data_IF_068810503196
#
_entry.id   IF_068810503196
#
_cell.length_a   1.000
_cell.length_b   1.000
_cell.length_c   1.000
_cell.angle_alpha   90.00
_cell.angle_beta   90.00
_cell.angle_gamma   90.00
#
_symmetry.space_group_name_H-M   'P 1'
#
loop_
_entity.id
_entity.type
_entity.pdbx_description
1 polymer ?
#
# COMPACT_ATOMS: atom_id res chain seq x y z
N UNK A 1 -23.93 2.61 5.66
CA UNK A 1 -23.13 2.88 4.67
C UNK A 1 -22.46 3.51 5.48
N UNK A 2 -21.08 3.54 5.31
CA UNK A 2 -19.86 4.26 5.52
C UNK A 2 -19.32 5.05 4.60
N UNK A 3 -19.39 6.58 4.42
CA UNK A 3 -18.94 7.40 4.19
C UNK A 3 -17.62 7.25 3.50
N UNK A 4 -17.26 7.76 2.71
CA UNK A 4 -15.66 7.69 1.82
C UNK A 4 -15.24 8.91 2.03
N UNK A 5 -14.61 8.82 3.71
CA UNK A 5 -13.93 10.05 3.68
C UNK A 5 -12.53 10.32 3.34
N UNK A 6 -12.42 12.10 2.76
CA UNK A 6 -11.24 12.00 2.16
C UNK A 6 -10.19 12.48 3.05
N UNK A 7 -9.53 11.83 3.89
CA UNK A 7 -8.63 12.12 4.36
C UNK A 7 -7.52 13.67 3.70
N UNK A 8 -7.34 14.92 4.44
CA UNK A 8 -6.43 15.66 3.69
C UNK A 8 -4.84 15.55 4.60
N UNK A 9 -4.30 15.15 4.15
CA UNK A 9 -3.12 14.86 4.70
C UNK A 9 -1.96 16.11 4.11
N UNK A 10 -1.35 16.80 5.33
CA UNK A 10 -0.24 18.09 4.76
C UNK A 10 1.08 17.76 4.49
N UNK A 11 1.54 18.18 3.31
CA UNK A 11 3.06 17.17 3.56
C UNK A 11 3.80 18.72 3.29
N UNK A 12 4.64 19.19 4.28
CA UNK A 12 6.23 20.03 4.29
C UNK A 12 6.59 20.11 3.36
N UNK A 13 6.96 21.33 3.06
CA UNK A 13 7.79 21.79 1.49
C UNK A 13 9.07 21.56 1.54
N UNK A 14 9.59 20.38 2.04
CA UNK A 14 10.89 19.69 1.62
C UNK A 14 11.30 19.01 0.21
N UNK A 15 12.53 18.92 0.68
CA UNK A 15 13.16 18.09 -0.84
C UNK A 15 12.85 16.91 -0.66
N UNK A 16 12.29 16.08 -1.37
CA UNK A 16 12.39 14.39 -0.91
C UNK A 16 12.97 13.53 -2.07
N UNK A 17 13.62 14.29 -2.86
CA UNK A 17 14.03 14.08 -4.45
C UNK A 17 15.07 12.89 -4.40
N UNK A 18 15.48 12.85 -2.74
CA UNK A 18 16.88 11.90 -2.71
C UNK A 18 16.07 10.33 -2.04
N UNK A 19 15.14 10.59 -1.73
CA UNK A 19 14.55 9.04 -1.00
C UNK A 19 13.96 8.54 -2.10
N UNK A 20 14.16 7.00 -2.06
CA UNK A 20 13.82 6.17 -2.43
C UNK A 20 12.86 5.23 -2.40
N UNK A 21 11.85 4.55 -2.78
CA UNK A 21 10.36 4.66 -2.57
C UNK A 21 10.23 2.55 -3.24
N UNK A 22 9.52 1.80 -2.34
CA UNK A 22 9.87 1.02 -3.38
C UNK A 22 8.13 0.54 -3.10
N UNK A 23 7.19 0.41 -4.14
CA UNK A 23 6.29 0.02 -4.15
C UNK A 23 6.10 -1.91 -4.26
N UNK A 24 5.26 -2.50 -3.33
CA UNK A 24 5.11 -3.23 -3.76
C UNK A 24 3.37 -3.97 -3.92
N UNK A 25 3.22 -4.85 -4.65
CA UNK A 25 2.00 -4.86 -5.13
C UNK A 25 1.04 -6.25 -5.12
N UNK A 26 0.13 -6.93 -4.99
CA UNK A 26 -0.24 -8.22 -5.28
C UNK A 26 -0.88 -8.13 -6.59
N UNK A 27 -1.09 -9.38 -7.22
CA UNK A 27 -1.72 -9.86 -8.43
C UNK A 27 -2.66 -9.96 -8.39
N UNK A 28 -3.17 -10.34 -7.24
CA UNK A 28 -4.84 -9.89 -7.40
C UNK A 28 -5.60 -8.87 -7.45
N UNK A 29 -6.60 -9.14 -7.85
CA UNK A 29 -7.54 -7.75 -8.21
C UNK A 29 -6.60 -6.62 -8.76
N UNK A 30 -5.86 -7.24 -9.93
CA UNK A 30 -5.08 -6.19 -10.49
C UNK A 30 -5.84 -4.62 -11.00
N UNK A 31 -7.12 -4.85 -11.60
CA UNK A 31 -7.83 -3.33 -12.03
C UNK A 31 -7.77 -2.51 -10.17
N UNK A 32 -8.46 -3.04 -9.52
CA UNK A 32 -8.40 -2.14 -8.21
C UNK A 32 -6.65 -1.82 -7.93
N UNK A 33 -5.75 -2.32 -7.97
CA UNK A 33 -4.36 -2.25 -7.40
C UNK A 33 -3.50 -1.48 -8.62
N UNK A 34 -3.79 -1.45 -9.58
CA UNK A 34 -3.68 -0.18 -10.46
C UNK A 34 -3.61 1.22 -10.75
N UNK A 35 -4.92 1.03 -10.38
CA UNK A 35 -5.90 2.64 -9.93
C UNK A 35 -5.18 3.03 -8.68
N UNK A 36 -4.82 2.16 -7.35
CA UNK A 36 -3.94 3.11 -6.48
C UNK A 36 -2.52 3.25 -6.77
N UNK A 37 -2.14 1.89 -7.78
CA UNK A 37 -0.38 2.28 -7.86
C UNK A 37 0.09 3.22 -8.68
N UNK A 38 -0.59 3.67 -9.98
CA UNK A 38 -0.94 5.11 -10.75
C UNK A 38 -0.86 6.00 -10.01
N UNK A 39 -1.95 6.28 -9.27
CA UNK A 39 -2.65 7.57 -8.51
C UNK A 39 -1.17 7.55 -7.02
N UNK A 40 -0.64 6.63 -6.36
CA UNK A 40 0.01 6.59 -5.55
C UNK A 40 1.59 7.34 -6.33
N UNK A 41 1.88 6.58 -7.39
CA UNK A 41 3.24 6.86 -8.19
C UNK A 41 2.98 8.88 -8.40
N UNK A 42 2.02 9.09 -8.95
CA UNK A 42 1.45 10.39 -9.42
C UNK A 42 1.69 11.34 -8.81
N UNK A 43 1.42 11.15 -7.24
CA UNK A 43 1.23 12.03 -6.00
C UNK A 43 2.65 12.32 -5.37
N UNK A 44 3.61 10.65 -5.46
CA UNK A 44 5.06 10.72 -5.20
C UNK A 44 5.73 11.64 -6.30
N UNK A 45 5.70 11.93 -7.38
CA UNK A 45 6.27 12.60 -8.63
C UNK A 45 6.30 13.68 -8.13
N UNK A 46 4.56 14.22 -7.68
CA UNK A 46 4.30 15.80 -7.41
C UNK A 46 5.17 15.91 -6.68
N UNK A 47 5.72 15.18 -5.71
CA UNK A 47 6.65 16.16 -4.37
C UNK A 47 8.23 15.75 -4.79
N UNK A 48 8.34 15.48 -5.73
CA UNK A 48 9.46 15.22 -6.75
C UNK A 48 10.51 13.65 -5.91
N UNK A 49 9.51 13.03 -5.82
CA UNK A 49 9.96 11.53 -5.61
C UNK A 49 10.03 10.85 -6.92
N UNK A 50 10.91 10.83 -7.58
CA UNK A 50 11.37 9.94 -8.81
C UNK A 50 11.94 8.79 -8.69
N UNK A 51 12.51 8.18 -7.47
CA UNK A 51 13.41 7.25 -7.10
C UNK A 51 12.60 5.96 -7.03
N UNK A 52 11.65 5.43 -7.88
CA UNK A 52 10.19 4.85 -7.27
C UNK A 52 10.41 3.22 -8.29
N UNK A 53 10.74 2.42 -7.34
CA UNK A 53 10.92 1.18 -7.77
C UNK A 53 9.45 0.20 -7.42
N UNK A 54 8.93 -0.56 -8.13
CA UNK A 54 7.99 -1.87 -8.35
C UNK A 54 8.20 -3.15 -8.27
N UNK A 55 7.65 -3.35 -7.69
CA UNK A 55 7.44 -5.36 -7.74
C UNK A 55 6.36 -6.03 -7.28
N UNK A 56 6.21 -6.69 -8.45
CA UNK A 56 4.47 -7.58 -7.54
C UNK A 56 4.75 -8.96 -7.43
N UNK A 57 3.92 -9.23 -6.24
CA UNK A 57 4.15 -10.35 -5.79
C UNK A 57 2.55 -11.34 -5.67
N UNK A 58 2.17 -12.69 -5.41
CA UNK A 58 0.84 -13.29 -5.77
C UNK A 58 -0.15 -12.69 -5.26
N UNK A 59 0.24 -12.28 -3.79
CA UNK A 59 -1.12 -12.15 -3.00
C UNK A 59 -0.41 -11.42 -1.79
N UNK A 60 -1.45 -10.93 -0.72
CA UNK A 60 -1.29 -10.23 0.18
C UNK A 60 -0.58 -11.15 1.44
N UNK A 61 0.03 -12.12 1.76
CA UNK A 61 0.28 -13.12 2.53
C UNK A 61 1.82 -12.68 2.36
N UNK A 62 2.07 -12.56 0.53
CA UNK A 62 3.33 -12.54 0.78
C UNK A 62 4.22 -11.04 0.21
N UNK A 63 3.34 -9.93 1.04
CA UNK A 63 3.33 -8.32 1.02
C UNK A 63 5.17 -8.46 2.26
N UNK A 64 4.78 -8.97 2.93
CA UNK A 64 5.61 -8.55 4.41
C UNK A 64 6.68 -9.04 3.87
N UNK A 65 6.72 -10.40 3.31
CA UNK A 65 8.55 -10.86 2.76
C UNK A 65 8.93 -10.62 2.01
N UNK A 66 8.75 -9.85 1.34
CA UNK A 66 8.71 -9.01 -0.16
C UNK A 66 9.25 -7.58 0.77
N UNK A 67 8.69 -7.48 1.51
CA UNK A 67 9.13 -5.62 2.27
C UNK A 67 10.64 -6.00 3.58
N UNK A 68 10.21 -7.28 4.02
CA UNK A 68 11.38 -7.88 4.78
C UNK A 68 12.95 -7.66 3.92
N UNK A 69 12.62 -8.31 2.82
CA UNK A 69 13.57 -8.66 1.64
C UNK A 69 14.32 -7.41 1.16
N UNK A 70 13.47 -6.38 0.62
CA UNK A 70 14.10 -5.14 -0.39
C UNK A 70 14.34 -4.07 0.53
N UNK A 71 13.29 -4.03 1.43
CA UNK A 71 13.45 -2.83 2.58
C UNK A 71 14.71 -1.74 3.15
N UNK A 72 16.08 -2.68 3.09
CA UNK A 72 17.19 -2.31 3.69
C UNK A 72 17.69 -1.11 2.23
N UNK A 73 17.50 -1.49 0.98
CA UNK A 73 17.45 -0.83 -0.07
C UNK A 73 16.55 0.59 -0.24
N UNK A 74 15.95 0.92 0.78
CA UNK A 74 14.72 1.47 0.29
C UNK A 74 14.90 2.63 1.67
N UNK A 75 14.17 3.69 1.59
CA UNK A 75 13.43 4.82 2.43
C UNK A 75 12.32 4.44 3.03
N UNK A 76 11.64 3.76 2.33
CA UNK A 76 10.18 3.56 2.36
C UNK A 76 9.67 2.40 2.08
N UNK A 77 8.72 1.58 1.80
CA UNK A 77 7.91 0.51 1.06
C UNK A 77 6.40 1.18 1.14
N UNK A 78 5.73 0.68 0.07
CA UNK A 78 4.32 1.08 0.04
C UNK A 78 3.92 -0.16 -0.65
N UNK A 79 3.02 -0.76 0.37
CA UNK A 79 2.67 -2.08 0.19
C UNK A 79 1.00 -2.29 -0.48
N UNK A 80 0.34 -2.35 -1.24
CA UNK A 80 -0.77 -2.28 -2.18
C UNK A 80 -1.10 -3.58 -2.31
N UNK A 81 -2.54 -3.67 -1.85
CA UNK A 81 -3.25 -5.07 -2.52
C UNK A 81 -4.31 -4.91 -1.78
N UNK A 82 -5.99 -5.86 -1.93
CA UNK A 82 -6.71 -5.62 -1.94
C UNK A 82 -7.30 -7.02 -0.92
N UNK A 83 -8.04 -7.29 0.10
CA UNK A 83 -8.43 -8.30 0.51
C UNK A 83 -10.14 -8.27 0.67
N UNK A 84 -10.82 -8.56 -0.40
CA UNK A 84 -12.24 -8.71 -0.09
C UNK A 84 -12.88 -10.07 0.39
N UNK A 85 -13.62 -9.64 1.18
CA UNK A 85 -14.50 -11.02 2.29
C UNK A 85 -15.14 -12.08 1.32
N UNK A 86 -14.49 -13.17 1.45
CA UNK A 86 -15.21 -14.48 1.11
C UNK A 86 -16.43 -15.05 2.01
N UNK A 87 -16.90 -16.40 1.56
CA UNK A 87 -17.82 -17.39 2.42
C UNK A 87 -16.75 -17.26 3.59
N UNK A 88 -15.38 -17.93 3.14
CA UNK A 88 -14.74 -18.73 4.42
C UNK A 88 -13.95 -17.80 5.44
N UNK A 89 -13.46 -18.60 6.70
CA UNK A 89 -12.55 -17.71 7.52
C UNK A 89 -11.27 -17.06 6.89
N UNK A 90 -10.82 -17.21 5.96
CA UNK A 90 -9.88 -17.00 5.46
C UNK A 90 -9.28 -15.68 4.87
N UNK A 91 -10.46 -14.65 5.00
CA UNK A 91 -10.75 -13.45 5.15
C UNK A 91 -9.82 -13.07 6.10
N UNK A 92 -10.67 -13.02 7.29
CA UNK A 92 -10.11 -12.53 8.71
C UNK A 92 -8.58 -12.98 9.17
N UNK A 93 -8.03 -14.15 8.13
CA UNK A 93 -7.20 -14.53 9.12
C UNK A 93 -6.21 -13.72 8.25
N UNK A 94 -6.12 -13.61 6.66
CA UNK A 94 -5.14 -13.04 5.93
C UNK A 94 -5.56 -11.80 6.40
N UNK A 95 -6.39 -10.92 6.46
CA UNK A 95 -6.00 -9.50 6.78
C UNK A 95 -5.75 -9.00 7.76
N UNK A 96 -5.70 -9.90 9.32
CA UNK A 96 -4.66 -9.66 10.31
C UNK A 96 -3.34 -10.25 10.33
N UNK A 97 -2.76 -11.30 9.64
CA UNK A 97 -1.75 -11.32 9.71
C UNK A 97 -0.89 -10.60 8.57
N UNK A 98 -1.76 -9.86 7.62
CA UNK A 98 -0.64 -8.89 6.73
C UNK A 98 -0.85 -7.37 7.55
N UNK A 99 -1.51 -7.30 7.87
CA UNK A 99 -1.44 -5.96 8.96
C UNK A 99 -0.14 -5.96 9.76
N UNK A 100 -0.24 -7.37 10.83
CA UNK A 100 0.23 -7.62 11.57
C UNK A 100 2.10 -7.74 11.07
N UNK A 101 2.28 -8.02 10.45
CA UNK A 101 3.42 -8.97 9.48
C UNK A 101 4.52 -7.70 9.09
N UNK A 102 3.62 -6.56 8.12
CA UNK A 102 3.93 -5.46 7.43
C UNK A 102 4.08 -4.27 8.56
N UNK A 103 3.34 -4.23 9.45
CA UNK A 103 3.69 -3.10 10.89
C UNK A 103 5.00 -3.80 11.54
N UNK A 104 5.90 -5.52 11.96
CA UNK A 104 6.65 -6.19 12.29
C UNK A 104 7.76 -5.91 11.60
N UNK A 105 7.67 -5.69 9.96
CA UNK A 105 8.38 -5.26 8.97
C UNK A 105 9.19 -3.78 9.51
N UNK A 106 8.24 -3.06 9.19
CA UNK A 106 8.48 -1.41 9.57
C UNK A 106 9.33 -0.36 10.98
N UNK A 107 8.32 -1.71 11.91
CA UNK A 107 8.94 -1.27 13.55
C UNK A 107 10.86 -2.09 13.23
N UNK A 108 10.64 -3.32 12.97
CA UNK A 108 12.13 -3.80 13.14
C UNK A 108 13.23 -3.12 12.07
N UNK A 109 12.48 -2.45 11.39
CA UNK A 109 13.70 -2.14 10.07
C UNK A 109 14.11 -0.62 10.17
N UNK A 110 12.96 -0.31 11.52
CA UNK A 110 12.59 1.60 11.36
C UNK A 110 13.02 2.23 9.96
N UNK A 111 11.77 2.15 9.11
CA UNK A 111 11.43 2.54 7.97
C UNK A 111 10.18 2.45 8.10
N UNK A 112 9.54 3.29 7.20
CA UNK A 112 7.75 3.12 7.05
C UNK A 112 7.46 1.95 5.85
N UNK A 113 6.80 1.31 6.18
CA UNK A 113 6.09 -0.01 6.04
C UNK A 113 4.68 0.57 5.71
N UNK A 114 4.28 1.28 4.46
CA UNK A 114 2.71 1.32 4.38
C UNK A 114 1.61 0.29 4.54
N UNK A 115 0.62 0.67 5.23
CA UNK A 115 -0.50 -0.60 4.93
C UNK A 115 -1.06 -0.04 3.99
N UNK A 116 -1.29 -0.12 2.80
CA UNK A 116 -2.23 0.13 1.96
C UNK A 116 -2.84 -1.18 1.19
N UNK A 117 -3.51 -1.72 2.15
CA UNK A 117 -4.11 -2.71 1.46
C UNK A 117 -5.70 -2.48 2.55
N UNK A 118 -6.70 -2.69 0.92
CA UNK A 118 -8.24 -2.39 1.71
C UNK A 118 -8.47 -4.04 2.00
N UNK A 119 -8.98 -3.65 2.60
CA UNK A 119 -10.00 -4.92 3.15
C UNK A 119 -11.72 -4.79 3.15
N UNK A 120 -12.30 -5.04 2.33
CA UNK A 120 -13.53 -4.75 2.23
C UNK A 120 -14.51 -6.05 2.07
N UNK A 121 -15.82 -5.96 2.30
CA UNK A 121 -16.95 -6.63 2.34
C UNK A 121 -17.19 -7.30 1.02
N UNK A 122 -16.77 -6.58 -0.36
CA UNK A 122 -17.31 -6.66 -1.11
C UNK A 122 -16.24 -6.18 -2.58
N UNK A 123 -16.38 -6.50 -3.82
CA UNK A 123 -15.09 -5.75 -4.35
C UNK A 123 -15.64 -3.96 -5.03
N UNK A 124 -16.73 -4.36 -4.68
CA UNK A 124 -17.89 -2.57 -5.40
C UNK A 124 -16.86 -1.82 -4.35
N UNK A 125 -16.98 -2.20 -3.35
CA UNK A 125 -16.35 -1.30 -1.72
C UNK A 125 -15.03 -1.35 -2.03
N UNK A 126 -14.09 -1.96 -2.63
CA UNK A 126 -12.33 -1.97 -2.88
C UNK A 126 -12.34 -1.21 -3.74
N UNK A 127 -13.00 -0.81 -4.90
CA UNK A 127 -13.38 -0.21 -6.69
C UNK A 127 -13.27 1.05 -5.57
N UNK A 128 -14.23 1.13 -5.15
CA UNK A 128 -14.76 2.77 -4.69
C UNK A 128 -13.36 3.13 -3.75
N UNK A 129 -12.94 2.37 -2.76
CA UNK A 129 -11.99 3.01 -2.08
C UNK A 129 -10.48 3.26 -3.02
N UNK A 130 -10.07 2.11 -4.09
CA UNK A 130 -9.05 2.68 -4.13
C UNK A 130 -9.09 3.66 -5.35
N UNK A 131 -10.10 4.61 -5.51
CA UNK A 131 -10.15 5.41 -6.05
C UNK A 131 -9.43 7.04 -5.41
N UNK A 132 -9.79 6.78 -3.94
CA UNK A 132 -8.95 7.78 -3.26
C UNK A 132 -7.86 7.48 -2.43
N UNK A 133 -7.65 6.53 -2.07
CA UNK A 133 -6.75 5.77 -1.47
C UNK A 133 -5.11 5.69 -2.04
N UNK A 134 -5.06 6.25 -3.05
CA UNK A 134 -3.44 5.56 -3.74
C UNK A 134 -2.62 7.14 -2.95
N UNK A 135 -3.23 7.61 -3.34
CA UNK A 135 -2.99 9.12 -3.00
C UNK A 135 -2.27 9.23 -1.80
N UNK A 136 -3.31 9.53 -0.60
CA UNK A 136 -3.47 8.84 0.51
C UNK A 136 -2.08 8.14 1.07
N UNK A 137 -2.24 7.06 0.90
CA UNK A 137 -0.69 5.92 1.41
C UNK A 137 0.23 6.82 0.76
N UNK A 138 0.63 7.26 -0.48
CA UNK A 138 1.87 7.89 -0.82
C UNK A 138 1.94 9.16 0.11
N UNK A 139 1.21 9.89 0.45
CA UNK A 139 1.50 10.57 1.44
C UNK A 139 1.70 10.37 2.74
N UNK A 140 1.39 9.26 3.26
CA UNK A 140 1.88 8.61 4.00
C UNK A 140 3.27 8.61 5.01
#
# INVERSE_FOLDING_TARGET
>A
MTELNKTEINIDKNDYSNYRILIISTSWNQEIIDVMKEDAISNLQKYNVNKIDSIEVPGAFELSQAAEKFIESYDAVLALGAIIKGETYHFEVLAHETARSLSQVSISNKKPVIFGVLTTNSELQAKQRAQVKGSEYAKS
#
